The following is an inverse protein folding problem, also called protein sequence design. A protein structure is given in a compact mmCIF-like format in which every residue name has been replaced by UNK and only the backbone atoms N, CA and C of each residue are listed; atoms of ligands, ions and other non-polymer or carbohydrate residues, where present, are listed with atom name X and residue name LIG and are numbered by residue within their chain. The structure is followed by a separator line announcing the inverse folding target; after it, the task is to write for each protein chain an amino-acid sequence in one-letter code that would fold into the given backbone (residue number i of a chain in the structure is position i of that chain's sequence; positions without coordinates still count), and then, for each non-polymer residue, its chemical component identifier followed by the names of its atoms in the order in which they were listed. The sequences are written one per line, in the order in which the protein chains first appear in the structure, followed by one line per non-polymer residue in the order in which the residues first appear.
data_IF_929337935622
#
_entry.id   IF_929337935622
#
_cell.length_a   1.000
_cell.length_b   1.000
_cell.length_c   1.000
_cell.angle_alpha   90.00
_cell.angle_beta   90.00
_cell.angle_gamma   90.00
#
_symmetry.space_group_name_H-M   'P 1'
#
loop_
_entity.id
_entity.type
_entity.pdbx_description
1 polymer ?
#
# COMPACT_ATOMS: atom_id res chain seq x y z
N UNK A 1 18.93 -29.58 -0.29
CA UNK A 1 19.35 -28.02 -0.14
C UNK A 1 18.13 -27.36 -0.64
N UNK A 2 16.91 -27.11 0.22
CA UNK A 2 15.78 -26.80 0.18
C UNK A 2 15.92 -24.91 0.15
N UNK A 3 15.59 -24.28 -0.42
CA UNK A 3 15.90 -22.78 -0.64
C UNK A 3 14.31 -22.72 0.23
N UNK A 4 14.03 -22.18 1.27
CA UNK A 4 12.97 -21.64 1.73
C UNK A 4 12.73 -20.53 1.23
N UNK A 5 12.33 -19.87 -0.22
CA UNK A 5 11.73 -18.52 0.18
C UNK A 5 10.66 -17.82 0.98
N UNK A 6 10.74 -17.85 1.89
CA UNK A 6 9.98 -17.05 2.69
C UNK A 6 9.86 -15.49 2.57
N UNK A 7 9.80 -15.17 1.35
CA UNK A 7 9.20 -13.98 0.68
C UNK A 7 7.72 -13.93 0.67
N UNK A 8 7.32 -13.51 1.24
CA UNK A 8 6.25 -12.33 1.31
C UNK A 8 4.28 -12.41 0.41
N UNK A 9 4.21 -14.11 1.52
CA UNK A 9 3.22 -14.16 0.79
C UNK A 9 1.46 -13.28 1.80
N UNK A 10 2.00 -12.27 1.94
CA UNK A 10 0.81 -11.05 2.52
C UNK A 10 -0.20 -11.42 1.89
N UNK A 11 -1.12 -12.52 1.86
CA UNK A 11 -2.61 -12.55 1.59
C UNK A 11 -3.15 -11.59 1.87
N UNK A 12 -3.21 -9.75 1.70
CA UNK A 12 -4.12 -8.79 2.23
C UNK A 12 -5.11 -9.91 1.88
N UNK A 13 -5.79 -9.43 2.97
CA UNK A 13 -7.78 -10.15 2.57
C UNK A 13 -8.27 -9.21 1.54
N UNK A 14 -8.04 -9.35 0.53
CA UNK A 14 -8.75 -8.66 -0.67
C UNK A 14 -8.50 -9.12 -1.96
N UNK A 15 -9.43 -9.78 -2.75
CA UNK A 15 -9.76 -10.53 -3.90
C UNK A 15 -8.36 -10.31 -5.05
N UNK A 16 -7.53 -11.21 -5.03
CA UNK A 16 -7.32 -11.09 -6.53
C UNK A 16 -6.52 -9.62 -7.22
N UNK A 17 -5.92 -8.80 -6.62
CA UNK A 17 -5.06 -7.47 -7.14
C UNK A 17 -4.22 -7.64 -5.86
N UNK A 18 -2.95 -8.04 -6.59
CA UNK A 18 -1.36 -7.62 -5.62
C UNK A 18 -1.69 -6.29 -5.41
N UNK A 19 -1.20 -5.69 -3.95
CA UNK A 19 -1.17 -4.46 -3.17
C UNK A 19 -0.52 -3.25 -4.45
N UNK A 20 -0.08 -3.91 -5.20
CA UNK A 20 1.06 -3.33 -6.71
C UNK A 20 -0.12 -2.87 -7.86
N UNK A 21 -1.10 -3.76 -8.01
CA UNK A 21 -1.93 -3.29 -8.60
C UNK A 21 -2.93 -2.20 -8.38
N UNK A 22 -2.95 -2.04 -6.81
CA UNK A 22 -3.80 -1.10 -5.82
C UNK A 22 -3.23 0.24 -6.08
N UNK A 23 -1.65 0.38 -5.95
CA UNK A 23 -0.97 1.24 -6.01
C UNK A 23 -0.89 1.56 -7.70
N UNK A 24 -0.69 0.76 -8.25
CA UNK A 24 -0.31 1.29 -9.63
C UNK A 24 -2.14 1.97 -10.22
N UNK A 25 -3.44 1.57 -9.98
CA UNK A 25 -4.52 2.01 -10.13
C UNK A 25 -4.90 3.38 -9.23
N UNK A 26 -4.51 3.85 -8.05
CA UNK A 26 -4.01 4.96 -7.11
C UNK A 26 -3.31 5.84 -7.79
N UNK A 27 -2.44 5.89 -8.26
CA UNK A 27 -1.20 6.79 -9.29
C UNK A 27 -1.87 6.95 -10.99
N UNK A 28 -2.49 5.85 -11.08
CA UNK A 28 -3.36 5.85 -12.75
C UNK A 28 -4.19 6.89 -12.37
N UNK A 29 -5.29 6.75 -11.54
CA UNK A 29 -6.31 8.06 -11.40
C UNK A 29 -5.97 9.28 -11.12
N UNK A 30 -4.67 9.45 -10.22
CA UNK A 30 -3.92 10.93 -10.59
C UNK A 30 -3.77 11.56 -11.82
N UNK A 31 -3.40 10.64 -12.65
CA UNK A 31 -2.60 11.01 -13.78
C UNK A 31 -1.30 11.11 -13.56
N UNK A 32 -0.75 10.53 -12.72
CA UNK A 32 1.04 10.64 -12.19
C UNK A 32 1.77 9.40 -12.84
N UNK A 33 1.45 9.63 -14.46
CA UNK A 33 2.49 8.35 -14.86
C UNK A 33 3.97 8.01 -15.14
N UNK A 34 4.48 9.12 -14.60
CA UNK A 34 6.51 8.83 -15.15
C UNK A 34 7.30 8.89 -13.57
N UNK A 35 7.02 8.59 -12.58
CA UNK A 35 8.16 8.61 -11.54
C UNK A 35 7.46 7.66 -10.18
N UNK A 36 6.46 6.95 -10.07
CA UNK A 36 6.01 6.28 -8.56
C UNK A 36 7.06 5.30 -7.97
N UNK A 37 7.80 5.16 -8.75
CA UNK A 37 8.83 3.57 -8.69
C UNK A 37 9.77 4.04 -7.21
N UNK A 38 10.15 5.02 -7.19
CA UNK A 38 11.23 5.77 -5.99
C UNK A 38 10.35 5.60 -4.85
N UNK A 39 9.34 6.30 -4.81
CA UNK A 39 8.24 6.69 -3.84
C UNK A 39 7.58 5.65 -3.65
N UNK A 40 6.71 4.70 -4.41
CA UNK A 40 6.29 3.68 -3.92
C UNK A 40 7.57 2.80 -3.27
N UNK A 41 9.05 2.42 -3.40
CA UNK A 41 9.74 1.50 -3.04
C UNK A 41 10.13 2.47 -1.40
N UNK A 42 9.94 3.60 -1.32
CA UNK A 42 10.24 4.61 0.12
C UNK A 42 9.05 4.42 0.77
N UNK A 43 7.85 3.85 0.13
CA UNK A 43 6.54 4.17 0.96
C UNK A 43 5.73 2.63 1.28
N UNK A 44 6.57 1.56 -0.01
CA UNK A 44 5.89 0.17 0.76
C UNK A 44 5.77 -0.27 2.01
N UNK A 45 6.72 0.02 2.88
CA UNK A 45 6.95 -0.33 4.15
C UNK A 45 5.75 -0.25 5.20
N UNK A 46 5.42 1.54 5.18
CA UNK A 46 4.17 2.26 5.61
C UNK A 46 3.04 1.32 5.30
N UNK A 47 2.72 1.15 3.99
CA UNK A 47 1.52 0.62 3.32
C UNK A 47 1.42 -0.81 3.70
N UNK A 48 2.45 -1.68 3.99
CA UNK A 48 2.66 -3.19 4.59
C UNK A 48 2.01 -2.93 5.86
N UNK A 49 3.06 -2.25 6.41
CA UNK A 49 2.76 -2.36 8.12
C UNK A 49 1.06 -1.65 8.04
N UNK A 50 0.67 -0.86 7.52
CA UNK A 50 -1.00 -0.70 7.79
C UNK A 50 -1.78 -1.52 7.00
N UNK A 51 -1.40 -2.16 6.10
CA UNK A 51 -2.55 -2.98 5.21
C UNK A 51 -2.24 -4.41 6.60
N UNK A 52 -1.09 -4.57 7.25
CA UNK A 52 -1.44 -6.02 8.20
C UNK A 52 -1.95 -5.12 9.46
N UNK A 53 -2.30 -4.03 9.89
CA UNK A 53 -2.98 -4.12 10.58
C UNK A 53 -4.40 -4.13 10.94
N UNK A 54 -5.67 -4.47 11.68
CA UNK A 54 -6.52 -4.84 11.74
C UNK A 54 -7.28 -3.79 11.66
N UNK A 55 -8.78 -4.07 10.98
CA UNK A 55 -9.65 -3.24 10.78
C UNK A 55 -10.07 -1.93 12.02
N UNK A 56 -9.96 -2.91 13.44
CA UNK A 56 -10.19 -1.71 14.03
C UNK A 56 -9.10 -0.91 14.78
N UNK A 57 -7.94 -1.46 14.44
CA UNK A 57 -7.09 -0.48 14.66
C UNK A 57 -6.36 0.50 14.01
N UNK A 58 -6.86 0.19 12.27
CA UNK A 58 -7.15 1.11 11.35
C UNK A 58 -8.01 1.68 11.75
N UNK A 59 -9.61 2.46 12.36
CA UNK A 59 -10.47 2.83 12.79
C UNK A 59 -9.95 3.98 14.29
N UNK A 60 -9.32 2.58 15.09
CA UNK A 60 -8.62 3.93 15.85
C UNK A 60 -7.96 4.65 16.13
N UNK A 61 -7.42 4.78 15.04
CA UNK A 61 -6.35 5.46 13.70
C UNK A 61 -7.25 6.89 12.60
N UNK A 62 -8.42 6.60 13.13
CA UNK A 62 -9.02 7.44 11.45
C UNK A 62 -8.91 7.10 10.67
N UNK A 63 -8.31 5.85 10.00
CA UNK A 63 -8.08 5.67 8.69
C UNK A 63 -9.20 4.18 8.38
N UNK A 64 -9.43 4.15 6.99
CA UNK A 64 -10.15 2.78 6.65
C UNK A 64 -9.20 1.91 5.46
N UNK A 65 -9.14 1.25 5.31
CA UNK A 65 -8.33 0.18 3.89
C UNK A 65 -8.32 1.13 2.85
N UNK A 66 -9.56 1.41 2.60
CA UNK A 66 -9.24 2.34 0.99
C UNK A 66 -8.48 3.47 1.22
N UNK A 67 -8.12 4.30 2.39
CA UNK A 67 -7.68 5.22 2.80
C UNK A 67 -6.22 5.21 3.25
N UNK A 68 -5.40 4.19 3.13
CA UNK A 68 -4.13 3.39 3.92
C UNK A 68 -3.43 4.77 2.60
N UNK A 69 -3.94 4.06 1.19
CA UNK A 69 -3.17 4.86 0.10
C UNK A 69 -2.91 6.70 0.05
N UNK A 70 -4.38 7.66 -0.01
CA UNK A 70 -4.35 8.79 0.65
C UNK A 70 -3.58 9.28 1.25
N UNK A 71 -3.55 8.48 2.40
CA UNK A 71 -2.72 8.82 3.84
C UNK A 71 -1.45 8.59 4.04
N UNK A 72 -0.61 7.52 3.17
CA UNK A 72 0.63 7.50 2.76
C UNK A 72 0.92 8.24 2.11
N UNK A 73 0.35 8.53 1.01
CA UNK A 73 1.03 9.68 -0.01
C UNK A 73 0.24 10.98 0.32
N UNK A 74 -0.17 11.35 1.40
CA UNK A 74 -0.74 12.32 1.65
C UNK A 74 0.42 14.10 1.33
N UNK A 75 1.44 13.19 1.79
CA UNK A 75 3.12 14.61 2.13
C UNK A 75 3.14 15.06 0.28
N UNK A 76 2.54 14.14 -0.13
CA UNK A 76 2.64 14.25 -2.23
C UNK A 76 2.37 15.56 -2.41
N UNK A 77 0.65 15.27 -2.21
CA UNK A 77 -0.28 15.98 -2.63
C UNK A 77 -0.70 17.45 -1.77
N UNK A 78 0.05 17.43 -0.62
CA UNK A 78 0.00 19.16 -0.16
C UNK A 78 1.50 19.35 0.59
N UNK A 79 1.99 20.71 0.52
CA UNK A 79 1.27 21.76 -0.19
C UNK A 79 1.19 22.07 -1.66
#
# INVERSE_FOLDING_TARGET
MATSSGADNVTIGLGRGSLRAKIDAYFAGLGQGINAYGLRRARMHEILVLESQSDERLAEMGLTRERILPHVFRDLFGD
#
